data_IF_384151451048
#
_entry.id   IF_384151451048
#
_cell.length_a   1.000
_cell.length_b   1.000
_cell.length_c   1.000
_cell.angle_alpha   90.00
_cell.angle_beta   90.00
_cell.angle_gamma   90.00
#
_symmetry.space_group_name_H-M   'P 1'
#
loop_
_entity.id
_entity.type
_entity.pdbx_description
1 polymer ?
#
# COMPACT_ATOMS: atom_id res chain seq x y z
N UNK A 1 -1.26 -18.09 10.29
CA UNK A 1 -2.18 -17.30 11.97
C UNK A 1 -2.98 -17.96 12.41
N UNK A 2 -4.51 -17.89 12.32
CA UNK A 2 -5.42 -18.59 13.08
C UNK A 2 -5.68 -19.85 12.72
N UNK A 3 -5.24 -20.61 12.00
CA UNK A 3 -4.76 -22.13 12.40
C UNK A 3 -3.84 -22.40 12.93
N UNK A 4 -2.79 -21.56 13.46
CA UNK A 4 -2.10 -21.82 14.89
C UNK A 4 -3.10 -21.19 16.45
N UNK A 5 -3.18 -20.27 16.64
CA UNK A 5 -3.59 -19.39 17.05
C UNK A 5 -5.23 -19.08 17.58
N UNK A 6 -5.78 -19.52 17.10
CA UNK A 6 -7.00 -20.01 17.11
C UNK A 6 -7.50 -18.40 16.17
N UNK A 7 -8.98 -18.06 17.79
CA UNK A 7 -9.80 -16.91 17.13
C UNK A 7 -8.93 -15.54 17.31
N UNK A 8 -8.19 -15.08 17.28
CA UNK A 8 -7.38 -13.76 16.94
C UNK A 8 -7.79 -12.91 15.95
N UNK A 9 -7.23 -11.99 16.41
CA UNK A 9 -7.83 -10.55 15.25
C UNK A 9 -6.48 -10.33 14.67
N UNK A 10 -6.49 -10.21 13.28
CA UNK A 10 -5.13 -10.17 12.21
C UNK A 10 -5.28 -8.66 11.97
N UNK A 11 -4.13 -7.74 12.35
CA UNK A 11 -3.63 -6.40 11.82
C UNK A 11 -2.76 -6.29 11.27
N UNK A 12 -2.70 -5.53 9.79
CA UNK A 12 -1.89 -5.33 9.22
C UNK A 12 -0.88 -3.71 9.66
N UNK A 13 0.05 -3.49 9.32
CA UNK A 13 1.06 -2.67 9.48
C UNK A 13 1.71 -2.29 8.31
N UNK A 14 1.92 -0.95 7.68
CA UNK A 14 2.88 -0.97 6.49
C UNK A 14 4.08 -0.18 7.01
N UNK A 15 5.14 -0.83 6.64
CA UNK A 15 6.73 0.48 7.40
C UNK A 15 7.64 -0.46 6.35
N UNK A 16 9.06 0.09 6.43
CA UNK A 16 10.32 0.00 6.50
C UNK A 16 10.88 0.26 7.00
N UNK A 17 12.58 0.45 6.79
CA UNK A 17 13.69 0.73 7.91
C UNK A 17 13.58 2.33 7.99
N UNK A 18 12.79 3.35 6.74
CA UNK A 18 13.17 4.34 7.01
C UNK A 18 11.89 4.76 7.87
N UNK A 19 10.52 4.14 8.13
CA UNK A 19 9.68 4.29 9.34
C UNK A 19 8.11 3.65 8.81
N UNK A 20 7.18 3.91 10.06
CA UNK A 20 6.33 3.32 10.02
C UNK A 20 5.33 3.71 9.36
N UNK A 21 4.42 3.95 8.27
CA UNK A 21 3.95 4.58 6.98
C UNK A 21 2.65 4.76 7.30
N UNK A 22 2.15 3.49 7.66
CA UNK A 22 0.67 3.44 7.90
C UNK A 22 0.11 2.15 8.26
N UNK A 23 -1.42 2.41 9.23
CA UNK A 23 -1.47 1.14 9.62
C UNK A 23 -3.34 0.48 9.15
N UNK A 24 -3.51 -0.55 9.60
CA UNK A 24 -5.18 -1.38 9.38
C UNK A 24 -5.74 -0.09 10.68
N UNK A 25 -6.39 0.30 9.78
CA UNK A 25 -7.43 0.51 10.91
C UNK A 25 -9.30 -0.05 11.44
N UNK A 26 -9.50 -0.90 10.63
CA UNK A 26 -10.55 -1.55 10.72
C UNK A 26 -10.55 -2.98 10.02
N UNK A 27 -11.70 -3.52 10.17
CA UNK A 27 -11.46 -4.92 9.58
C UNK A 27 -11.28 -5.30 7.89
N UNK A 28 -10.98 -4.01 7.18
CA UNK A 28 -10.77 -3.93 6.10
C UNK A 28 -8.95 -4.06 5.83
N UNK A 29 -8.68 -5.18 4.66
CA UNK A 29 -7.33 -5.55 4.29
C UNK A 29 -6.55 -4.62 3.57
N UNK A 30 -6.70 -3.52 4.29
CA UNK A 30 -5.75 -2.43 3.47
C UNK A 30 -5.35 -1.21 4.37
N UNK A 31 -4.21 -0.60 4.61
CA UNK A 31 -3.54 0.31 5.40
C UNK A 31 -4.28 1.49 5.13
N UNK A 32 -4.04 2.38 6.17
CA UNK A 32 -4.42 3.90 6.11
C UNK A 32 -2.48 4.64 6.37
N UNK A 33 -2.97 5.78 5.45
CA UNK A 33 -1.34 6.68 6.20
C UNK A 33 -1.35 7.45 7.28
N UNK A 34 -0.13 7.49 7.66
CA UNK A 34 -0.42 8.36 9.18
C UNK A 34 0.05 9.92 8.21
N UNK A 35 -0.54 10.74 7.80
CA UNK A 35 -0.43 12.07 7.21
C UNK A 35 -0.20 13.21 8.06
N UNK A 36 -0.23 13.12 8.99
CA UNK A 36 0.49 13.63 10.14
C UNK A 36 2.13 13.66 10.11
N UNK A 37 2.36 12.58 10.06
CA UNK A 37 3.81 12.54 10.35
C UNK A 37 4.72 12.47 8.58
N UNK A 38 4.23 11.90 7.71
CA UNK A 38 4.84 11.78 6.29
C UNK A 38 4.27 12.58 5.61
N UNK A 39 5.07 13.26 4.39
CA UNK A 39 3.94 13.46 2.99
C UNK A 39 4.38 12.41 2.58
N UNK A 40 3.49 12.16 1.36
CA UNK A 40 2.82 10.85 0.51
C UNK A 40 2.72 11.47 -0.62
N UNK A 41 3.82 10.81 -1.66
CA UNK A 41 3.94 11.36 -3.12
C UNK A 41 3.63 9.67 -3.83
N UNK A 42 3.18 9.93 -4.96
CA UNK A 42 2.89 8.37 -6.36
C UNK A 42 3.51 8.86 -7.28
N UNK A 43 4.29 7.71 -7.41
CA UNK A 43 5.08 8.06 -9.04
C UNK A 43 4.04 7.08 -9.94
N UNK A 44 2.84 7.97 -10.83
CA UNK A 44 2.12 6.88 -11.60
C UNK A 44 2.46 7.30 -13.20
N UNK A 45 2.23 6.21 -14.21
CA UNK A 45 2.20 6.65 -15.86
C UNK A 45 2.07 7.95 -16.19
N UNK A 46 1.33 8.87 -14.88
CA UNK A 46 0.42 10.53 -15.77
C UNK A 46 1.63 11.36 -15.08
N UNK A 47 2.78 10.77 -14.33
CA UNK A 47 3.58 11.54 -13.44
C UNK A 47 3.57 11.46 -11.80
N UNK A 48 4.13 12.22 -11.11
CA UNK A 48 3.51 12.30 -9.85
C UNK A 48 2.52 12.96 -8.96
N UNK A 49 1.51 12.94 -7.93
CA UNK A 49 0.60 13.35 -7.45
C UNK A 49 0.75 13.06 -5.88
N UNK A 50 -0.16 13.73 -5.07
CA UNK A 50 -0.11 12.78 -4.00
C UNK A 50 -1.23 11.44 -3.67
N UNK A 51 -0.38 10.93 -2.61
CA UNK A 51 -0.81 9.50 -2.69
C UNK A 51 -2.46 9.49 -2.44
N UNK A 52 -3.28 10.73 -1.56
CA UNK A 52 -4.87 10.81 -1.69
C UNK A 52 -5.45 10.90 -2.55
N UNK A 53 -4.92 11.83 -4.07
CA UNK A 53 -5.29 12.28 -4.93
C UNK A 53 -5.50 10.93 -5.68
N UNK A 54 -4.76 9.83 -5.89
CA UNK A 54 -4.69 8.78 -6.71
C UNK A 54 -6.68 8.31 -6.31
N UNK A 55 -6.81 7.51 -7.55
CA UNK A 55 -8.03 7.39 -8.25
C UNK A 55 -8.27 5.95 -7.84
N UNK A 56 -9.32 5.30 -7.56
CA UNK A 56 -9.42 3.62 -7.19
C UNK A 56 -9.51 2.89 -8.32
N UNK A 57 -8.54 2.18 -8.22
CA UNK A 57 -7.90 1.30 -8.88
C UNK A 57 -6.40 1.66 -9.63
N UNK A 58 -6.25 3.15 -8.95
CA UNK A 58 -5.00 3.52 -10.11
C UNK A 58 -3.34 3.12 -9.20
N UNK A 59 -2.20 3.04 -9.64
CA UNK A 59 -1.25 2.03 -9.51
C UNK A 59 -0.37 3.32 -9.81
N UNK A 60 0.70 3.32 -8.66
CA UNK A 60 2.51 4.13 -8.24
C UNK A 60 3.30 3.48 -7.72
N UNK A 61 4.37 4.31 -7.98
CA UNK A 61 5.96 4.03 -7.23
C UNK A 61 5.43 4.50 -6.21
N UNK A 62 5.72 4.24 -4.69
CA UNK A 62 5.68 5.07 -3.89
C UNK A 62 6.95 5.70 -2.97
N UNK A 63 6.72 6.94 -2.97
CA UNK A 63 7.52 8.16 -2.81
C UNK A 63 7.18 8.78 -1.07
N UNK A 64 8.11 8.62 -0.51
CA UNK A 64 7.75 9.52 1.21
C UNK A 64 8.84 10.67 1.64
N UNK A 65 8.39 11.48 2.07
CA UNK A 65 8.83 12.45 3.14
C UNK A 65 9.02 12.49 4.38
N UNK A 66 10.35 11.71 4.67
CA UNK A 66 10.50 11.62 6.26
C UNK A 66 11.16 12.76 6.78
N UNK A 67 11.13 13.49 8.55
CA UNK A 67 12.24 13.62 8.85
C UNK A 67 13.61 13.93 8.33
N UNK A 68 13.90 12.75 8.03
CA UNK A 68 15.32 12.76 7.17
C UNK A 68 15.52 12.67 5.69
N UNK A 69 14.39 12.25 5.23
CA UNK A 69 14.70 11.50 3.77
C UNK A 69 13.62 12.27 3.24
N UNK A 70 14.11 13.67 2.41
CA UNK A 70 12.94 14.20 1.34
C UNK A 70 12.78 13.57 0.50
N UNK A 71 11.33 13.14 -0.20
CA UNK A 71 11.28 12.79 -1.56
C UNK A 71 11.40 11.13 -1.94
N UNK A 72 12.32 10.35 -0.96
CA UNK A 72 12.53 8.60 -1.17
C UNK A 72 11.82 8.00 -1.57
N UNK A 73 12.22 7.21 -2.72
CA UNK A 73 11.69 6.36 -3.39
C UNK A 73 12.01 4.87 -2.56
N UNK A 74 10.63 4.40 -2.19
CA UNK A 74 10.67 3.34 -1.22
C UNK A 74 10.61 2.61 -1.58
N UNK A 75 10.32 2.08 -3.45
CA UNK A 75 10.59 1.08 -4.17
C UNK A 75 9.63 -0.22 -4.09
N UNK A 76 8.73 0.49 -3.65
CA UNK A 76 7.29 -0.52 -3.28
C UNK A 76 6.42 0.33 -4.31
N UNK A 77 5.28 -0.75 -4.88
CA UNK A 77 4.37 -0.27 -5.64
C UNK A 77 2.82 -0.54 -4.88
N UNK A 78 2.58 0.55 -5.07
CA UNK A 78 0.99 0.83 -4.17
C UNK A 78 0.03 1.09 -5.35
N UNK A 79 -1.55 0.40 -4.89
CA UNK A 79 -2.42 0.03 -5.57
C UNK A 79 -3.29 0.73 -4.41
N UNK A 80 -3.98 1.94 -4.97
CA UNK A 80 -5.36 2.94 -4.40
C UNK A 80 -6.83 1.84 -4.46
N UNK A 81 -7.42 1.80 -3.02
CA UNK A 81 -8.73 0.69 -3.09
C UNK A 81 -9.57 1.79 -3.23
N UNK A 82 -10.24 2.65 -2.41
CA UNK A 82 -10.77 3.82 -1.92
C UNK A 82 -10.35 4.80 -1.19
N UNK A 83 -10.51 5.46 -0.84
CA UNK A 83 -9.86 6.76 0.12
C UNK A 83 -10.28 6.29 1.31
N UNK A 84 -9.91 6.26 2.22
CA UNK A 84 -8.30 6.40 2.70
C UNK A 84 -7.51 5.34 2.28
N UNK A 85 -8.00 4.05 2.16
CA UNK A 85 -7.04 2.39 1.62
C UNK A 85 -6.35 2.54 0.78
N UNK A 86 -5.34 1.77 0.92
CA UNK A 86 -3.88 1.91 0.08
C UNK A 86 -3.69 0.13 0.43
N UNK A 87 -3.11 -0.43 -0.65
CA UNK A 87 -2.42 -1.96 -0.59
C UNK A 87 -0.67 -2.31 -1.36
N UNK A 88 -0.32 -2.19 -0.63
CA UNK A 88 1.26 -2.76 -1.14
C UNK A 88 1.17 -4.07 -1.88
N UNK A 89 1.55 -3.99 -3.02
CA UNK A 89 0.93 -5.15 -3.92
C UNK A 89 2.88 -5.91 -3.75
N UNK A 90 3.42 -5.26 -3.96
CA UNK A 90 4.75 -5.73 -3.59
C UNK A 90 6.13 -4.63 -4.25
N UNK A 91 7.34 -5.03 -4.40
CA UNK A 91 8.42 -4.51 -5.11
C UNK A 91 8.23 -4.14 -6.27
N UNK A 92 8.98 -2.83 -6.66
CA UNK A 92 8.70 -2.02 -8.11
C UNK A 92 9.70 -3.21 -9.45
N UNK A 93 8.67 -4.04 -9.69
CA UNK A 93 9.73 -5.04 -10.66
C UNK A 93 8.42 -5.23 -12.15
N UNK A 94 8.86 -5.41 -13.16
CA UNK A 94 7.91 -5.30 -14.32
C UNK A 94 6.79 -6.27 -14.02
N UNK A 95 7.60 -7.46 -13.44
CA UNK A 95 6.38 -8.39 -13.49
C UNK A 95 5.92 -8.31 -12.24
N UNK A 96 5.87 -7.20 -11.23
CA UNK A 96 4.52 -7.29 -10.32
C UNK A 96 3.42 -6.85 -10.58
N UNK A 97 3.04 -6.04 -11.56
CA UNK A 97 1.72 -6.42 -11.68
C UNK A 97 1.07 -7.82 -11.80
N UNK A 98 1.97 -8.56 -12.96
CA UNK A 98 1.53 -9.79 -13.60
C UNK A 98 0.61 -10.60 -12.49
N UNK A 99 1.90 -10.81 -11.50
CA UNK A 99 1.91 -11.40 -10.26
C UNK A 99 0.86 -11.45 -9.46
N UNK A 100 0.68 -9.90 -8.89
CA UNK A 100 -0.85 -9.43 -8.58
C UNK A 100 -2.33 -10.16 -8.87
N UNK A 101 -2.25 -9.21 -10.55
CA UNK A 101 -3.31 -10.15 -10.90
C UNK A 101 -3.27 -11.52 -10.56
N UNK A 102 -2.56 -12.34 -10.99
CA UNK A 102 -2.58 -13.63 -10.93
C UNK A 102 -3.27 -14.40 -9.86
N UNK A 103 -2.32 -13.65 -8.54
CA UNK A 103 -2.51 -13.78 -7.04
C UNK A 103 -4.23 -13.42 -6.45
N UNK A 104 -4.40 -12.37 -7.23
CA UNK A 104 -6.19 -11.83 -6.96
C UNK A 104 -6.81 -13.14 -7.79
N UNK A 105 -6.30 -13.38 -8.74
CA UNK A 105 -7.36 -14.35 -9.37
C UNK A 105 -7.28 -16.29 -8.52
N UNK A 106 -6.61 -16.36 -8.28
CA UNK A 106 -6.26 -17.96 -8.11
C UNK A 106 -6.72 -17.31 -6.72
N UNK A 107 -7.18 -16.37 -5.55
CA UNK A 107 -7.61 -16.44 -4.14
C UNK A 107 -9.05 -15.99 -4.10
N UNK A 108 -9.35 -15.61 -5.70
CA UNK A 108 -10.86 -14.60 -6.18
C UNK A 108 -10.88 -13.88 -4.87
N UNK A 109 -10.00 -13.09 -4.59
CA UNK A 109 -9.89 -11.98 -4.10
C UNK A 109 -10.55 -10.62 -4.43
N UNK A 110 -10.48 -10.13 -5.86
CA UNK A 110 -10.93 -9.71 -7.20
C UNK A 110 -10.69 -8.14 -6.45
N UNK A 111 -9.69 -7.20 -5.56
CA UNK A 111 -9.81 -6.20 -4.75
C UNK A 111 -11.30 -5.96 -3.58
N UNK A 112 -11.57 -6.81 -2.76
CA UNK A 112 -12.22 -6.69 -2.20
C UNK A 112 -11.97 -6.34 -0.58
N UNK A 113 -11.97 -5.13 0.04
CA UNK A 113 -11.67 -4.68 1.44
C UNK A 113 -11.97 -5.83 2.31
#
# INVERSE_FOLDING_TARGET
>A
LKALYGRVVIREIYGATEGMFGQQRDERRAWVPNYDLFFFEVETRSGIKMLHEMRPNEMGSLVVSTSILPRYRIGDRILALRPPYFRCIGREKWWTNLHYVWGELRTMNLGRL
#
